data_IF_611322958978
#
_entry.id   IF_611322958978
#
_cell.length_a   1.000
_cell.length_b   1.000
_cell.length_c   1.000
_cell.angle_alpha   90.00
_cell.angle_beta   90.00
_cell.angle_gamma   90.00
#
_symmetry.space_group_name_H-M   'P 1'
#
loop_
_entity.id
_entity.type
_entity.pdbx_description
1 polymer ?
#
# COMPACT_ATOMS: atom_id res chain seq x y z
N UNK A 1 -30.87 -6.24 -4.85
CA UNK A 1 -29.61 -6.02 -4.96
C UNK A 1 -29.05 -5.77 -6.51
N UNK A 2 -29.02 -5.08 -6.83
CA UNK A 2 -27.81 -5.00 -8.11
C UNK A 2 -26.78 -6.16 -7.85
N UNK A 3 -27.26 -7.15 -9.11
CA UNK A 3 -26.11 -8.14 -8.85
C UNK A 3 -24.53 -7.46 -9.51
N UNK A 4 -23.75 -7.23 -8.62
CA UNK A 4 -22.47 -6.91 -9.04
C UNK A 4 -21.94 -7.46 -9.86
N UNK A 5 -21.89 -6.58 -10.73
CA UNK A 5 -20.72 -7.36 -11.81
C UNK A 5 -19.47 -7.72 -11.70
N UNK A 6 -19.02 -8.59 -11.66
CA UNK A 6 -17.70 -8.87 -11.41
C UNK A 6 -16.24 -8.40 -11.87
N UNK A 7 -15.51 -7.84 -10.95
CA UNK A 7 -14.46 -6.79 -11.18
C UNK A 7 -13.80 -7.94 -12.16
N UNK A 8 -12.76 -6.22 -12.81
CA UNK A 8 -11.81 -6.79 -13.76
C UNK A 8 -10.69 -6.59 -12.89
N UNK A 9 -10.27 -5.58 -11.94
CA UNK A 9 -9.30 -5.21 -11.48
C UNK A 9 -9.38 -5.22 -10.13
N UNK A 10 -8.35 -5.93 -9.45
CA UNK A 10 -8.24 -5.23 -8.08
C UNK A 10 -7.06 -4.53 -7.32
N UNK A 11 -7.14 -3.30 -6.71
CA UNK A 11 -5.53 -3.22 -6.20
C UNK A 11 -5.74 -2.58 -5.12
N UNK A 12 -4.70 -3.46 -4.06
CA UNK A 12 -4.81 -3.31 -3.07
C UNK A 12 -3.65 -2.90 -2.62
N UNK A 13 -3.76 -2.07 -1.28
CA UNK A 13 -2.78 -1.27 -0.72
C UNK A 13 -1.74 -2.38 -0.26
N UNK A 14 -1.16 -2.65 0.06
CA UNK A 14 0.22 -3.50 0.65
C UNK A 14 0.25 -3.42 2.32
N UNK A 15 0.34 -2.56 3.04
CA UNK A 15 0.63 -2.53 4.28
C UNK A 15 -0.63 -1.75 4.84
N UNK A 16 -0.99 -3.42 5.77
CA UNK A 16 -2.28 -3.26 6.68
C UNK A 16 -3.07 -3.93 5.95
N UNK A 17 -2.90 -4.20 4.68
CA UNK A 17 -4.00 -5.07 4.07
C UNK A 17 -3.55 -6.41 3.60
N UNK A 18 -2.83 -6.50 3.11
CA UNK A 18 -1.76 -8.00 2.44
C UNK A 18 -0.53 -8.39 3.34
N UNK A 19 0.25 -7.18 3.71
CA UNK A 19 0.95 -7.57 5.07
C UNK A 19 -0.01 -7.08 6.53
N UNK A 20 0.51 -8.23 7.38
CA UNK A 20 0.36 -7.80 8.52
C UNK A 20 1.15 -6.84 9.43
N UNK A 21 1.13 -5.66 8.91
CA UNK A 21 2.10 -4.92 9.28
C UNK A 21 1.55 -3.41 9.26
N UNK A 22 1.58 -2.60 10.27
CA UNK A 22 1.13 -1.04 10.02
C UNK A 22 1.56 0.09 9.14
N UNK A 23 3.43 -0.21 8.92
CA UNK A 23 3.91 0.39 8.00
C UNK A 23 4.86 0.19 8.00
N UNK A 24 5.70 -0.28 6.20
CA UNK A 24 6.68 -0.67 5.71
C UNK A 24 7.51 0.56 5.93
N UNK A 25 7.34 1.85 6.85
CA UNK A 25 8.40 2.76 6.80
C UNK A 25 8.21 2.85 7.99
N UNK A 26 7.90 2.75 9.08
CA UNK A 26 7.72 2.41 10.54
C UNK A 26 8.49 0.96 11.08
N UNK A 27 8.71 0.05 9.97
CA UNK A 27 9.61 -1.14 10.25
C UNK A 27 10.89 -1.05 9.96
N UNK A 28 11.12 0.32 8.81
CA UNK A 28 12.39 0.58 9.09
C UNK A 28 13.16 1.58 10.38
N UNK A 29 12.01 2.67 10.66
CA UNK A 29 12.20 3.22 11.41
C UNK A 29 12.52 2.48 13.24
N UNK A 30 11.90 1.64 13.21
CA UNK A 30 12.03 1.20 14.34
C UNK A 30 13.23 -0.29 14.41
N UNK A 31 13.70 -0.97 13.34
CA UNK A 31 14.69 -1.11 12.93
C UNK A 31 16.20 -0.34 13.56
N UNK A 32 16.49 0.82 13.27
CA UNK A 32 17.12 1.68 13.61
C UNK A 32 17.05 2.67 14.27
N UNK A 33 16.03 2.46 15.19
CA UNK A 33 15.32 2.98 16.48
C UNK A 33 15.20 4.59 16.39
N UNK A 34 14.66 4.81 15.12
CA UNK A 34 14.29 6.42 15.39
C UNK A 34 12.32 6.83 14.95
N UNK A 35 12.15 7.42 14.96
CA UNK A 35 10.65 7.92 14.66
C UNK A 35 10.40 9.08 14.16
N UNK A 36 9.71 8.46 12.94
CA UNK A 36 9.06 9.92 12.03
C UNK A 36 7.49 10.23 12.64
N UNK A 37 7.23 10.73 14.03
CA UNK A 37 5.76 10.41 14.32
C UNK A 37 5.33 12.35 14.12
N UNK A 38 6.75 13.18 14.11
CA UNK A 38 6.38 14.77 14.03
C UNK A 38 6.47 14.69 12.62
N UNK A 39 7.19 14.19 11.79
CA UNK A 39 7.77 14.60 10.54
C UNK A 39 5.42 14.10 9.73
N UNK A 40 5.42 13.03 10.23
CA UNK A 40 4.09 12.38 9.67
C UNK A 40 2.99 13.43 10.08
N UNK A 41 2.74 13.65 11.39
CA UNK A 41 2.02 15.10 11.26
C UNK A 41 2.08 16.08 10.34
N UNK A 42 3.25 16.65 10.19
CA UNK A 42 3.59 17.94 9.21
C UNK A 42 2.90 17.33 7.70
N UNK A 43 3.28 16.24 7.62
CA UNK A 43 3.07 15.39 6.20
C UNK A 43 1.65 15.67 6.09
N UNK A 44 0.59 15.23 6.91
CA UNK A 44 -0.91 15.00 6.90
C UNK A 44 -1.15 16.46 7.13
N UNK A 45 -0.95 17.54 7.54
CA UNK A 45 -0.82 18.95 7.51
C UNK A 45 -0.80 19.22 6.07
N UNK A 46 0.31 18.76 5.24
CA UNK A 46 0.62 19.29 4.17
C UNK A 46 1.77 20.53 3.93
N UNK A 47 2.31 19.86 5.07
CA UNK A 47 3.62 21.21 5.21
C UNK A 47 4.97 20.55 4.63
N UNK A 48 4.75 19.21 4.17
CA UNK A 48 5.51 18.92 3.26
C UNK A 48 5.16 17.91 2.06
N UNK A 49 6.07 17.75 1.14
CA UNK A 49 5.56 16.67 -0.37
C UNK A 49 6.36 15.31 0.32
N UNK A 50 5.69 14.20 -0.23
CA UNK A 50 6.23 13.11 -0.35
C UNK A 50 7.80 13.24 -0.33
N UNK A 51 8.54 13.49 -1.03
CA UNK A 51 9.91 13.70 -1.45
C UNK A 51 10.42 14.08 -0.13
N UNK A 52 10.16 15.40 0.58
CA UNK A 52 10.99 15.89 1.34
C UNK A 52 10.31 15.02 2.80
N UNK A 53 9.56 14.39 3.11
CA UNK A 53 8.96 13.63 3.80
C UNK A 53 10.17 12.23 3.98
N UNK A 54 10.16 11.73 2.68
CA UNK A 54 10.84 10.46 2.30
C UNK A 54 12.78 10.70 2.60
N UNK A 55 13.14 11.92 2.46
CA UNK A 55 14.43 12.65 2.48
C UNK A 55 14.62 12.90 4.08
N UNK A 56 13.75 13.31 4.94
CA UNK A 56 13.65 13.69 6.61
C UNK A 56 13.75 12.56 6.85
N UNK A 57 13.00 10.91 6.54
CA UNK A 57 12.99 9.88 7.35
C UNK A 57 14.17 9.25 6.81
N UNK A 58 15.62 9.10 5.66
CA UNK A 58 16.46 8.90 5.34
C UNK A 58 17.35 9.89 6.42
N UNK A 59 17.45 10.68 6.45
CA UNK A 59 17.98 11.74 7.27
C UNK A 59 18.13 11.30 8.61
N UNK A 60 16.62 10.67 9.03
CA UNK A 60 16.78 9.79 11.05
C UNK A 60 17.61 8.97 10.90
N UNK A 61 17.40 8.16 9.72
CA UNK A 61 18.23 6.40 9.82
C UNK A 61 19.22 7.02 9.82
N UNK A 62 19.80 7.84 8.90
CA UNK A 62 21.65 8.29 8.68
C UNK A 62 22.26 8.86 10.04
N UNK A 63 21.19 9.47 10.90
CA UNK A 63 22.14 10.07 12.25
C UNK A 63 22.12 8.85 12.83
N UNK A 64 21.59 7.80 13.01
CA UNK A 64 22.06 6.24 13.86
C UNK A 64 23.10 5.39 13.15
N UNK A 65 22.99 5.19 11.52
CA UNK A 65 23.67 4.68 11.04
C UNK A 65 24.24 5.18 9.72
N UNK A 66 25.46 6.46 9.55
CA UNK A 66 25.35 7.07 8.66
C UNK A 66 25.96 6.13 7.55
N UNK A 67 26.05 5.35 7.37
CA UNK A 67 26.02 3.92 5.86
C UNK A 67 24.88 2.79 6.09
N UNK A 68 24.20 2.91 5.23
CA UNK A 68 22.93 1.91 5.34
C UNK A 68 23.35 1.18 3.71
N UNK A 69 23.37 0.18 4.02
CA UNK A 69 23.35 -0.71 2.50
C UNK A 69 21.33 -1.52 2.28
N UNK A 70 21.44 -1.14 1.09
CA UNK A 70 20.33 -2.01 0.48
C UNK A 70 19.93 -3.56 1.57
N UNK A 71 20.84 -4.32 1.32
CA UNK A 71 20.76 -5.22 2.04
C UNK A 71 20.35 -5.07 3.74
N UNK A 72 20.97 -3.90 4.66
CA UNK A 72 20.17 -3.60 5.72
C UNK A 72 18.73 -3.19 5.51
N UNK A 73 18.34 -2.60 4.93
CA UNK A 73 16.43 -2.38 4.78
C UNK A 73 15.98 -3.69 4.33
N UNK A 74 16.74 -4.36 3.55
CA UNK A 74 16.21 -6.14 3.30
C UNK A 74 16.04 -6.53 5.05
N UNK A 75 17.34 -6.60 5.61
CA UNK A 75 16.78 -6.95 6.83
C UNK A 75 15.93 -6.27 7.83
N UNK A 76 15.80 -5.68 7.77
CA UNK A 76 15.02 -4.36 8.53
C UNK A 76 13.13 -5.09 8.23
N UNK A 77 12.58 -5.79 7.37
CA UNK A 77 11.72 -6.62 6.99
C UNK A 77 11.57 -7.97 7.57
N UNK A 78 13.19 -8.39 7.92
CA UNK A 78 13.13 -10.11 8.31
C UNK A 78 11.82 -10.15 9.71
N UNK A 79 11.26 -11.06 9.04
CA UNK A 79 9.71 -11.50 9.85
C UNK A 79 8.63 -10.71 9.75
N UNK A 80 8.73 -9.87 8.89
CA UNK A 80 7.44 -9.69 8.23
C UNK A 80 6.33 -10.77 7.81
N UNK A 81 4.91 -10.86 8.04
CA UNK A 81 4.16 -11.22 7.78
C UNK A 81 2.80 -11.13 6.93
N UNK A 82 2.88 -12.08 5.63
CA UNK A 82 1.19 -11.90 5.41
C UNK A 82 0.36 -11.73 6.15
N UNK A 83 -1.05 -10.85 5.86
CA UNK A 83 -2.12 -10.85 6.08
C UNK A 83 -2.87 -12.27 6.07
N UNK A 84 -3.55 -12.70 6.81
CA UNK A 84 -4.29 -14.15 7.17
C UNK A 84 -5.07 -14.49 5.43
N UNK A 85 -5.15 -14.74 4.85
CA UNK A 85 -6.10 -15.26 3.77
C UNK A 85 -5.46 -14.66 2.49
N UNK A 86 -4.41 -13.67 2.66
CA UNK A 86 -3.70 -12.95 1.57
C UNK A 86 -3.26 -13.84 0.05
N UNK A 87 -2.94 -14.88 0.39
CA UNK A 87 -2.22 -15.88 -0.85
C UNK A 87 -3.73 -16.42 -1.20
N UNK A 88 -4.69 -16.87 -0.85
CA UNK A 88 -5.32 -17.75 -1.11
C UNK A 88 -6.17 -16.82 -1.74
N UNK A 89 -7.27 -15.57 -0.68
CA UNK A 89 -7.88 -14.62 -1.99
C UNK A 89 -7.19 -14.21 -3.50
N UNK A 90 -5.61 -14.04 -3.48
CA UNK A 90 -5.39 -13.72 -4.36
C UNK A 90 -5.05 -14.62 -5.66
N UNK A 91 -5.31 -15.71 -4.88
CA UNK A 91 -5.23 -16.94 -6.16
C UNK A 91 -6.69 -17.51 -6.55
N UNK A 92 -7.52 -17.13 -5.85
CA UNK A 92 -9.01 -17.07 -6.01
C UNK A 92 -9.20 -16.14 -7.18
N UNK A 93 -8.93 -14.69 -6.85
CA UNK A 93 -9.36 -13.75 -7.89
C UNK A 93 -8.54 -13.98 -9.45
N UNK A 94 -7.38 -14.36 -9.16
CA UNK A 94 -6.61 -15.31 -10.22
C UNK A 94 -6.92 -15.64 -11.23
N UNK A 95 -7.35 -17.07 -10.39
CA UNK A 95 -8.29 -18.12 -11.15
C UNK A 95 -9.84 -17.74 -11.59
N UNK A 96 -10.20 -16.69 -11.26
CA UNK A 96 -11.26 -16.54 -11.26
C UNK A 96 -10.80 -14.91 -12.87
N UNK A 97 -9.97 -14.76 -13.29
CA UNK A 97 -9.09 -14.24 -14.05
C UNK A 97 -9.73 -12.92 -13.81
N UNK A 98 -9.14 -12.32 -13.01
CA UNK A 98 -9.37 -11.12 -12.17
C UNK A 98 -7.86 -10.43 -12.11
N UNK A 99 -7.27 -9.25 -12.75
CA UNK A 99 -6.09 -8.73 -12.25
C UNK A 99 -5.77 -8.16 -11.04
N UNK A 100 -5.18 -8.48 -10.54
CA UNK A 100 -4.89 -8.52 -9.21
C UNK A 100 -3.51 -7.35 -9.05
N UNK A 101 -3.17 -6.21 -8.69
CA UNK A 101 -2.41 -5.27 -8.68
C UNK A 101 -2.10 -4.85 -7.51
N UNK A 102 -0.98 -4.09 -6.30
CA UNK A 102 -0.34 -3.46 -5.25
C UNK A 102 -0.18 -2.20 -5.73
N UNK A 103 -1.03 -1.28 -4.97
CA UNK A 103 -0.63 0.28 -5.11
C UNK A 103 -0.47 0.59 -3.79
N UNK A 104 0.90 1.05 -3.81
CA UNK A 104 0.82 1.31 -2.41
C UNK A 104 2.20 2.76 -1.98
N UNK A 105 2.04 3.27 -1.31
CA UNK A 105 2.82 4.75 -1.07
C UNK A 105 4.28 4.24 0.09
N UNK A 106 3.79 2.50 0.05
CA UNK A 106 4.92 1.71 1.17
C UNK A 106 6.46 1.62 0.54
N UNK A 107 7.23 1.41 0.88
CA UNK A 107 8.49 0.69 0.36
C UNK A 107 8.57 -0.30 -0.37
N UNK A 108 9.61 0.13 -1.94
CA UNK A 108 9.45 -1.37 -3.17
C UNK A 108 10.04 -2.43 -2.63
N UNK A 109 11.08 -2.19 -1.24
CA UNK A 109 11.78 -3.67 -1.33
C UNK A 109 10.52 -4.74 -0.67
N UNK A 110 10.06 -4.09 0.35
CA UNK A 110 8.33 -4.43 1.26
C UNK A 110 8.01 -4.90 -0.10
N UNK A 111 7.40 -4.09 -0.52
CA UNK A 111 6.29 -4.57 -1.39
C UNK A 111 6.20 -5.79 -2.42
N UNK A 112 7.77 -4.94 -3.15
CA UNK A 112 7.95 -6.39 -3.81
C UNK A 112 8.12 -7.69 -3.12
N UNK A 113 8.32 -7.80 -2.32
CA UNK A 113 8.53 -9.00 -1.68
C UNK A 113 7.00 -9.79 -1.01
N UNK A 114 6.31 -8.91 -0.91
CA UNK A 114 4.55 -9.10 -1.07
C UNK A 114 3.83 -9.52 -2.30
N UNK A 115 4.35 -8.47 -3.23
CA UNK A 115 4.16 -9.02 -4.42
C UNK A 115 4.35 -10.51 -4.71
N UNK A 116 5.57 -11.05 -4.66
CA UNK A 116 5.85 -11.91 -5.16
C UNK A 116 5.11 -13.39 -4.23
N UNK A 117 5.06 -12.62 -2.94
CA UNK A 117 4.63 -13.74 -1.30
C UNK A 117 2.82 -13.90 -2.42
N UNK A 118 2.16 -13.70 -2.51
CA UNK A 118 1.02 -13.35 -3.16
C UNK A 118 0.61 -13.71 -4.59
N UNK A 119 1.89 -13.54 -5.21
CA UNK A 119 1.67 -13.73 -6.58
C UNK A 119 1.08 -12.69 -7.46
N UNK A 120 1.06 -11.55 -6.85
CA UNK A 120 -0.14 -10.47 -7.37
C UNK A 120 1.00 -10.41 -9.13
N UNK A 121 -0.28 -9.73 -10.01
CA UNK A 121 0.14 -9.62 -11.72
C UNK A 121 1.14 -8.31 -11.59
N UNK A 122 0.70 -7.18 -11.13
CA UNK A 122 1.07 -6.12 -10.92
C UNK A 122 1.56 -5.24 -9.35
N UNK A 123 2.65 -4.40 -9.38
CA UNK A 123 3.00 -3.76 -8.43
C UNK A 123 3.69 -2.21 -8.31
N UNK A 124 3.20 -1.51 -8.10
CA UNK A 124 4.06 -0.37 -7.96
C UNK A 124 4.39 0.45 -6.39
N UNK A 125 5.17 1.15 -6.27
CA UNK A 125 5.74 1.50 -4.84
C UNK A 125 6.79 2.56 -4.78
N UNK A 126 7.01 3.14 -3.66
CA UNK A 126 7.90 3.99 -3.54
C UNK A 126 9.36 3.27 -2.95
N UNK A 127 10.41 4.11 -3.46
CA UNK A 127 11.38 3.24 -3.37
C UNK A 127 12.84 4.52 -2.74
N UNK A 128 13.84 4.45 -3.07
CA UNK A 128 15.23 4.85 -2.84
C UNK A 128 15.98 4.65 -3.34
N UNK A 129 16.66 5.90 -3.65
CA UNK A 129 18.14 6.00 -4.78
C UNK A 129 19.52 5.36 -3.79
N UNK A 130 20.15 4.30 -4.74
CA UNK A 130 21.30 4.09 -4.18
C UNK A 130 22.21 4.40 -4.95
N UNK A 131 23.71 4.02 -4.87
CA UNK A 131 24.40 4.29 -5.61
C UNK A 131 25.11 2.81 -5.98
N UNK A 132 26.49 3.02 -7.05
CA UNK A 132 26.43 1.72 -7.57
C UNK A 132 27.26 0.59 -6.75
N UNK A 133 27.53 1.10 -6.01
CA UNK A 133 27.75 0.31 -4.73
C UNK A 133 26.33 -0.63 -3.32
N UNK A 134 25.64 -0.04 -3.73
CA UNK A 134 24.30 -0.05 -3.46
C UNK A 134 23.96 0.43 -1.76
N UNK A 135 24.91 1.38 -1.71
CA UNK A 135 24.37 2.51 -0.46
C UNK A 135 23.52 3.14 -0.42
N UNK A 136 22.58 3.61 0.63
CA UNK A 136 21.48 4.72 0.19
C UNK A 136 22.19 6.05 0.08
N UNK A 137 21.71 6.72 -0.83
CA UNK A 137 21.60 8.47 -0.70
C UNK A 137 20.63 8.90 0.00
N UNK A 138 20.56 10.14 -0.46
CA UNK A 138 19.76 11.02 0.75
C UNK A 138 18.63 11.34 -0.51
N UNK A 139 18.38 10.39 -1.02
CA UNK A 139 17.02 10.76 -2.40
C UNK A 139 16.02 9.52 -2.64
N UNK A 140 14.46 9.44 -2.16
CA UNK A 140 13.93 8.89 -2.14
C UNK A 140 13.45 9.02 -3.59
N UNK A 141 12.58 7.97 -4.26
CA UNK A 141 11.74 7.87 -5.34
C UNK A 141 10.36 7.96 -4.94
N UNK A 142 9.54 8.61 -5.18
CA UNK A 142 8.46 8.96 -4.99
C UNK A 142 7.30 8.48 -6.47
N UNK A 143 7.04 7.41 -6.67
CA UNK A 143 5.89 6.48 -7.72
C UNK A 143 4.55 6.56 -7.63
N UNK A 144 4.52 6.61 -6.20
CA UNK A 144 2.95 6.96 -5.82
C UNK A 144 2.76 7.61 -4.89
N UNK A 145 2.62 8.59 -5.04
CA UNK A 145 1.98 9.69 -4.20
C UNK A 145 1.35 9.40 -3.04
N UNK A 146 1.17 9.76 -1.62
CA UNK A 146 0.55 9.07 -0.77
C UNK A 146 -1.18 9.41 -0.98
N UNK A 147 -1.61 10.49 -1.11
CA UNK A 147 -2.66 11.65 -1.09
C UNK A 147 -3.15 11.20 -2.63
N UNK A 148 -2.84 10.83 -3.56
CA UNK A 148 -2.81 11.31 -5.02
C UNK A 148 -2.47 9.73 -5.93
N UNK A 149 -2.79 8.47 -4.99
CA UNK A 149 -3.00 7.29 -5.27
C UNK A 149 -3.62 6.84 -6.61
N UNK A 150 -4.89 8.06 -6.76
CA UNK A 150 -5.88 7.74 -8.28
C UNK A 150 -4.80 8.03 -9.74
N UNK A 151 -3.65 8.51 -9.26
CA UNK A 151 -2.99 9.16 -10.45
C UNK A 151 -2.08 7.40 -11.45
N UNK A 152 -1.89 6.61 -10.08
CA UNK A 152 -1.53 5.01 -10.13
C UNK A 152 -2.51 4.42 -10.60
N UNK A 153 -3.45 4.56 -10.37
CA UNK A 153 -4.93 3.91 -10.51
C UNK A 153 -5.12 3.99 -12.08
N UNK A 154 -5.30 5.03 -12.53
CA UNK A 154 -5.34 5.67 -13.93
C UNK A 154 -5.05 4.83 -14.71
N UNK A 155 -3.48 4.81 -14.37
CA UNK A 155 -2.59 4.31 -15.22
C UNK A 155 -2.22 3.04 -15.21
N UNK A 156 -2.68 2.05 -14.15
CA UNK A 156 -3.26 0.81 -14.25
C UNK A 156 -4.39 0.60 -14.79
N UNK A 157 -5.36 1.17 -14.82
CA UNK A 157 -6.65 0.69 -15.93
C UNK A 157 -6.38 1.69 -17.55
N UNK A 158 -5.93 2.56 -17.60
CA UNK A 158 -5.72 2.82 -19.36
C UNK A 158 -4.63 1.02 -19.79
N UNK A 159 -3.35 0.83 -19.02
CA UNK A 159 -2.61 -0.53 -19.09
C UNK A 159 -3.62 -1.08 -19.41
N UNK A 160 -4.37 -1.79 -19.07
CA UNK A 160 -5.58 -2.95 -18.75
C UNK A 160 -6.34 -3.15 -19.88
N UNK A 161 -6.70 -1.83 -20.10
CA UNK A 161 -8.19 -1.21 -21.10
C UNK A 161 -9.23 -1.79 -20.09
N UNK A 162 -9.07 -1.56 -18.63
CA UNK A 162 -10.14 -1.79 -17.56
C UNK A 162 -11.35 -0.21 -17.03
N UNK A 163 -12.19 -0.39 -17.43
CA UNK A 163 -13.23 0.42 -17.23
C UNK A 163 -13.15 0.80 -15.97
N UNK A 164 -13.38 2.21 -15.19
CA UNK A 164 -13.30 2.54 -13.61
C UNK A 164 -14.32 1.68 -12.90
N UNK A 165 -15.69 1.26 -13.67
CA UNK A 165 -16.56 0.76 -12.86
C UNK A 165 -16.27 -0.69 -12.33
N UNK A 166 -15.20 -1.80 -13.34
CA UNK A 166 -15.14 -2.72 -13.24
C UNK A 166 -13.63 -2.50 -12.51
N UNK A 167 -13.00 -1.81 -11.49
CA UNK A 167 -11.81 -1.79 -10.27
C UNK A 167 -13.18 -1.68 -9.11
N UNK A 168 -12.34 -2.61 -8.12
CA UNK A 168 -12.58 -2.71 -6.96
C UNK A 168 -11.22 -2.41 -6.15
N UNK A 169 -10.93 -1.01 -5.69
CA UNK A 169 -9.69 -0.96 -4.93
C UNK A 169 -10.07 -1.27 -2.97
N UNK A 170 -8.94 -1.74 -2.64
CA UNK A 170 -8.75 -2.02 -1.16
C UNK A 170 -7.85 -1.47 0.17
N UNK A 171 -7.64 -0.73 0.76
CA UNK A 171 -7.29 0.58 1.59
C UNK A 171 -7.78 0.00 3.28
N UNK A 172 -6.96 0.70 3.98
CA UNK A 172 -7.03 0.51 5.43
C UNK A 172 -6.94 1.91 6.32
N UNK A 173 -6.15 2.32 5.06
CA UNK A 173 -5.88 4.40 5.98
C UNK A 173 -6.98 4.82 5.10
N UNK A 174 -6.62 6.53 5.74
CA UNK A 174 -7.38 7.48 5.19
C UNK A 174 -6.56 8.10 3.81
N UNK A 175 -5.47 7.71 3.65
CA UNK A 175 -4.96 8.05 2.68
C UNK A 175 -5.23 6.94 1.19
N UNK A 176 -5.90 5.65 1.62
CA UNK A 176 -6.36 4.99 0.77
C UNK A 176 -7.60 5.52 -0.12
N UNK A 177 -8.49 6.24 0.52
CA UNK A 177 -9.55 6.73 -0.02
C UNK A 177 -9.02 8.08 -1.36
N UNK A 178 -7.45 7.91 -1.38
CA UNK A 178 -7.21 8.36 -2.93
C UNK A 178 -6.70 7.39 -3.92
N UNK A 179 -6.95 5.87 -3.69
CA UNK A 179 -7.50 4.91 -4.51
C UNK A 179 -8.97 5.21 -5.55
N UNK A 180 -9.75 6.31 -5.15
CA UNK A 180 -10.85 6.04 -5.96
C UNK A 180 -10.79 6.85 -6.98
N UNK A 181 -11.48 6.38 -7.93
CA UNK A 181 -11.33 7.46 -9.43
C UNK A 181 -12.91 6.85 -9.81
N UNK A 182 -13.56 8.01 -10.57
CA UNK A 182 -14.93 7.38 -10.69
C UNK A 182 -15.16 6.69 -11.08
N UNK A 183 -16.30 6.31 -10.46
CA UNK A 183 -17.17 4.73 -10.69
C UNK A 183 -16.59 3.62 -10.42
N UNK A 184 -15.41 3.78 -9.66
CA UNK A 184 -14.80 2.77 -9.21
C UNK A 184 -15.45 2.49 -7.43
N UNK A 185 -15.24 1.40 -6.89
CA UNK A 185 -15.38 0.36 -5.88
C UNK A 185 -14.18 0.75 -4.87
N UNK A 186 -15.02 1.32 -3.77
CA UNK A 186 -13.67 1.16 -3.06
C UNK A 186 -14.10 0.28 -1.57
N UNK A 187 -13.22 0.04 -0.78
CA UNK A 187 -13.73 -0.97 0.73
C UNK A 187 -12.60 -1.02 1.17
N UNK A 188 -12.84 -0.71 2.54
CA UNK A 188 -12.54 -0.31 3.91
C UNK A 188 -11.42 -1.81 4.35
N UNK A 189 -10.80 -2.00 4.69
CA UNK A 189 -10.09 -3.42 5.37
C UNK A 189 -9.63 -3.07 6.66
N UNK A 190 -9.69 -3.72 7.65
CA UNK A 190 -9.38 -3.50 8.61
C UNK A 190 -8.83 -1.65 9.27
N UNK A 191 -9.75 -1.27 9.40
CA UNK A 191 -8.89 0.42 9.74
C UNK A 191 -9.00 0.46 10.90
N UNK A 192 -6.82 0.73 11.37
CA UNK A 192 -6.71 0.46 13.08
C UNK A 192 -6.81 1.97 13.28
N UNK A 193 -6.65 2.99 12.86
CA UNK A 193 -6.91 4.33 13.30
C UNK A 193 -7.92 5.00 13.41
N UNK A 194 -8.23 5.58 14.12
CA UNK A 194 -9.42 6.78 14.37
C UNK A 194 -9.99 7.33 13.02
N UNK A 195 -8.59 8.45 12.46
CA UNK A 195 -8.52 9.04 11.25
C UNK A 195 -9.39 8.17 10.40
N UNK A 196 -8.80 6.91 9.58
CA UNK A 196 -9.28 6.06 8.81
C UNK A 196 -10.72 5.93 9.25
N UNK A 197 -10.97 5.08 10.48
CA UNK A 197 -12.44 4.92 10.53
C UNK A 197 -13.62 5.97 10.30
N UNK A 198 -13.52 7.32 11.19
CA UNK A 198 -13.79 8.17 10.76
C UNK A 198 -13.83 8.68 9.54
N UNK A 199 -12.61 8.61 8.42
CA UNK A 199 -13.13 9.19 6.94
C UNK A 199 -13.66 8.19 6.19
N UNK A 200 -13.71 6.78 6.11
CA UNK A 200 -14.70 5.88 5.90
C UNK A 200 -16.19 6.11 6.17
N UNK A 201 -16.33 6.44 7.30
CA UNK A 201 -17.76 6.68 7.45
C UNK A 201 -18.40 8.19 6.85
N UNK A 202 -17.60 9.02 7.02
CA UNK A 202 -17.61 10.56 6.63
C UNK A 202 -17.90 9.77 4.90
N UNK A 203 -17.19 9.37 4.31
CA UNK A 203 -17.14 8.60 3.09
C UNK A 203 -18.33 7.61 2.36
N UNK A 204 -19.18 7.13 3.60
CA UNK A 204 -20.10 6.28 3.37
C UNK A 204 -19.13 4.63 2.23
N UNK A 205 -18.04 4.58 3.28
CA UNK A 205 -17.51 3.62 2.62
C UNK A 205 -17.82 2.53 3.32
N UNK A 206 -17.77 0.99 2.39
CA UNK A 206 -18.17 -0.27 3.12
C UNK A 206 -16.90 -0.79 3.67
N UNK A 207 -16.85 -1.25 5.12
CA UNK A 207 -15.85 -1.32 5.93
C UNK A 207 -15.74 -2.75 6.30
N UNK A 208 -14.88 -3.92 6.25
CA UNK A 208 -14.75 -5.38 6.56
C UNK A 208 -13.65 -5.23 7.30
N UNK A 209 -13.98 -5.06 8.92
CA UNK A 209 -13.50 -5.57 10.21
C UNK A 209 -12.96 -6.84 10.34
N UNK A 210 -11.68 -7.28 9.77
CA UNK A 210 -11.52 -8.22 10.10
C UNK A 210 -9.69 -8.41 9.50
N UNK A 211 -9.16 -9.43 10.09
CA UNK A 211 -7.78 -9.90 10.12
C UNK A 211 -7.73 -10.97 9.06
N UNK A 212 -8.76 -10.99 8.83
CA UNK A 212 -8.66 -12.21 7.61
C UNK A 212 -9.18 -12.06 6.27
N UNK A 213 -8.16 -11.73 5.18
CA UNK A 213 -8.87 -11.36 3.71
C UNK A 213 -9.90 -11.73 3.23
N UNK A 214 -10.14 -13.23 3.35
CA UNK A 214 -10.73 -13.77 2.53
C UNK A 214 -12.47 -13.89 2.86
N UNK A 215 -12.47 -12.37 3.96
CA UNK A 215 -13.78 -12.24 4.59
C UNK A 215 -14.31 -10.80 3.26
N UNK A 216 -13.17 -10.85 2.26
CA UNK A 216 -13.24 -9.53 1.24
C UNK A 216 -14.11 -10.44 0.18
N UNK A 217 -14.46 -11.40 0.31
CA UNK A 217 -14.53 -12.36 -0.92
C UNK A 217 -15.90 -12.33 -1.22
N UNK A 218 -17.14 -12.00 -0.43
CA UNK A 218 -18.28 -11.44 -0.70
C UNK A 218 -18.42 -10.37 -1.80
N UNK A 219 -17.99 -9.14 -1.36
CA UNK A 219 -17.61 -8.07 -1.91
C UNK A 219 -16.34 -8.10 -3.20
N UNK A 220 -15.70 -9.06 -3.57
CA UNK A 220 -15.07 -9.22 -4.63
C UNK A 220 -15.88 -10.08 -5.46
N UNK A 221 -16.66 -10.72 -5.67
CA UNK A 221 -17.58 -11.49 -6.58
C UNK A 221 -17.12 -12.81 -6.37
N UNK A 222 -16.47 -13.44 -5.64
CA UNK A 222 -16.21 -14.69 -4.99
C UNK A 222 -16.69 -15.27 -4.23
N UNK A 223 -17.11 -16.46 -4.09
CA UNK A 223 -18.46 -17.23 -3.74
C UNK A 223 -17.76 -17.95 -2.37
#
# INVERSE_FOLDING_TARGET
MRQMEKPLCVAFDCDGVLADSISSWRTIHDHFGTSSKDLLQRFMAGELTDSEFMAADIALWKEKSPKIHRDDLFRAYSGCKLMKGAKELVADLKAAGVHVAIVSAGVDLYVQSIAAMVKADDWIANGFVFDDDGWLTDEGIVRVPSMEKYTSIKRLLEILDCPPNRLIAVGDSSMDLSMRVEDSTFIGFNPQRDTAIKAFEEAGITVVNSKDLNDLRPYLGLE
#
